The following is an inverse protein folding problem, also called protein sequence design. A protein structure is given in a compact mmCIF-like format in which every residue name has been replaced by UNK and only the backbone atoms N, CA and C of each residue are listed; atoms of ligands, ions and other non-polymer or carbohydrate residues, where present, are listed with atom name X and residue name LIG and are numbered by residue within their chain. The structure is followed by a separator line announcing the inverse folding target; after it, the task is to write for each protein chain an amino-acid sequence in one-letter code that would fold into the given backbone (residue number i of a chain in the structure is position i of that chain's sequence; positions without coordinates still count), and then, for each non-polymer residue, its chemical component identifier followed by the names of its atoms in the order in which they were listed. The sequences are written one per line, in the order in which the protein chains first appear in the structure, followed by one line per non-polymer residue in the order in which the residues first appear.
data_IF_876870787277
#
_entry.id   IF_876870787277
#
_cell.length_a   1.000
_cell.length_b   1.000
_cell.length_c   1.000
_cell.angle_alpha   90.00
_cell.angle_beta   90.00
_cell.angle_gamma   90.00
#
_symmetry.space_group_name_H-M   'P 1'
#
loop_
_entity.id
_entity.type
_entity.pdbx_description
1 polymer ?
#
# COMPACT_ATOMS: atom_id res chain seq x y z
N UNK A 1 -4.66 -16.92 -4.44
CA UNK A 1 -5.02 -15.66 -4.31
C UNK A 1 -6.38 -15.93 -4.02
N UNK A 2 -7.37 -15.73 -2.67
CA UNK A 2 -8.59 -15.44 -2.37
C UNK A 2 -9.92 -14.88 -2.51
N UNK A 3 -10.35 -14.36 -3.78
CA UNK A 3 -11.47 -13.50 -4.40
C UNK A 3 -12.89 -13.67 -3.59
N UNK A 4 -13.65 -12.57 -2.86
CA UNK A 4 -14.45 -12.47 -2.48
C UNK A 4 -15.18 -11.35 -3.84
N UNK A 5 -16.49 -11.60 -3.76
CA UNK A 5 -17.42 -11.00 -4.70
C UNK A 5 -18.40 -10.52 -4.04
N UNK A 6 -18.90 -9.12 -3.79
CA UNK A 6 -19.96 -8.79 -2.77
C UNK A 6 -21.03 -7.78 -3.56
N UNK A 7 -22.08 -8.39 -4.68
CA UNK A 7 -22.71 -7.48 -5.84
C UNK A 7 -23.41 -6.92 -4.72
N UNK A 8 -23.53 -5.62 -4.62
CA UNK A 8 -23.89 -5.06 -3.71
C UNK A 8 -24.66 -3.01 -4.48
N UNK A 9 -25.93 -2.70 -4.24
CA UNK A 9 -26.07 -1.87 -4.34
C UNK A 9 -26.64 -0.98 -6.20
N UNK A 10 -26.80 0.00 -6.34
CA UNK A 10 -28.05 0.26 -7.43
C UNK A 10 -26.95 1.33 -7.93
N UNK A 11 -26.15 2.06 -7.12
CA UNK A 11 -25.20 2.92 -7.65
C UNK A 11 -23.75 2.26 -8.22
N UNK A 12 -23.47 2.90 -9.60
CA UNK A 12 -22.98 2.72 -10.87
C UNK A 12 -21.29 2.64 -10.39
N UNK A 13 -20.85 1.94 -8.86
CA UNK A 13 -19.51 2.42 -8.38
C UNK A 13 -19.58 0.70 -8.07
N UNK A 14 -17.75 0.60 -8.00
CA UNK A 14 -17.05 -0.62 -7.50
C UNK A 14 -16.06 -0.03 -6.98
N UNK A 15 -16.30 -1.13 -5.74
CA UNK A 15 -14.89 -1.08 -4.30
C UNK A 15 -14.28 -2.44 -4.75
N UNK A 16 -12.87 -2.21 -4.96
CA UNK A 16 -11.61 -3.06 -4.82
C UNK A 16 -10.36 -2.64 -4.33
N UNK A 17 -10.07 -3.75 -2.89
CA UNK A 17 -9.29 -3.60 -2.37
C UNK A 17 -8.56 -5.05 -1.88
N UNK A 18 -7.51 -4.91 -2.31
CA UNK A 18 -6.49 -6.25 -1.94
C UNK A 18 -6.04 -5.86 -0.34
N UNK A 19 -6.00 -7.16 -0.15
CA UNK A 19 -4.93 -7.11 1.00
C UNK A 19 -3.78 -8.11 1.36
N UNK A 20 -3.16 -7.58 1.50
CA UNK A 20 -1.97 -8.43 1.76
C UNK A 20 -1.57 -8.24 3.28
N UNK A 21 -1.51 -9.86 3.76
CA UNK A 21 -0.89 -10.50 5.27
C UNK A 21 0.34 -10.50 5.59
N UNK A 22 0.76 -9.19 5.24
CA UNK A 22 2.00 -8.89 5.60
C UNK A 22 1.75 -7.19 5.92
N UNK A 23 2.59 -6.57 6.97
CA UNK A 23 2.32 -5.60 7.66
C UNK A 23 3.26 -5.17 8.64
N UNK A 24 3.15 -4.29 9.44
CA UNK A 24 4.35 -3.97 10.05
C UNK A 24 4.96 -4.89 11.47
N UNK A 25 3.98 -5.77 11.74
CA UNK A 25 4.54 -6.75 12.46
C UNK A 25 5.23 -7.89 11.60
N UNK A 26 4.84 -7.55 10.72
CA UNK A 26 5.95 -8.65 9.80
C UNK A 26 7.76 -8.44 9.08
N UNK A 27 7.68 -6.91 9.55
CA UNK A 27 9.13 -6.57 9.60
C UNK A 27 10.12 -7.33 10.39
N UNK A 28 11.39 -7.77 9.92
CA UNK A 28 12.55 -8.08 10.66
C UNK A 28 13.17 -7.12 11.30
N UNK A 29 13.88 -7.20 12.16
CA UNK A 29 14.81 -6.09 12.64
C UNK A 29 15.59 -5.89 11.28
N UNK A 30 15.84 -4.59 11.18
CA UNK A 30 16.42 -3.76 10.19
C UNK A 30 15.19 -3.72 9.01
N UNK A 31 14.05 -3.93 9.12
CA UNK A 31 13.19 -3.98 7.59
C UNK A 31 12.10 -3.21 8.45
N UNK A 32 12.22 -2.24 9.69
CA UNK A 32 11.42 -1.17 9.85
C UNK A 32 11.26 -0.18 8.67
N UNK A 33 9.69 -0.27 8.35
CA UNK A 33 9.30 0.93 7.50
C UNK A 33 9.27 0.45 6.39
N UNK A 34 9.44 -0.64 5.74
CA UNK A 34 9.33 -1.70 4.53
C UNK A 34 8.00 -1.44 4.40
N UNK A 35 7.36 -1.72 5.05
CA UNK A 35 5.65 -2.28 4.23
C UNK A 35 5.27 -0.40 4.09
N UNK A 36 5.34 0.69 4.77
CA UNK A 36 4.48 1.63 4.20
C UNK A 36 5.51 2.08 3.33
N UNK A 37 6.77 2.29 3.35
CA UNK A 37 7.27 2.70 1.74
C UNK A 37 6.95 2.03 0.91
N UNK A 38 6.84 0.44 1.19
CA UNK A 38 6.33 -0.55 0.09
C UNK A 38 5.00 0.08 -0.87
N UNK A 39 4.20 0.80 -0.06
CA UNK A 39 2.67 0.80 -0.31
C UNK A 39 2.77 1.51 -0.85
N UNK A 40 3.19 2.75 -0.62
CA UNK A 40 3.26 4.01 -0.98
C UNK A 40 3.87 4.19 -2.40
N UNK A 41 4.72 3.54 -2.25
CA UNK A 41 5.41 3.33 -3.51
C UNK A 41 4.66 2.45 -5.38
N UNK A 42 3.79 1.87 -4.79
CA UNK A 42 3.13 1.66 -5.61
C UNK A 42 2.35 2.75 -6.17
N UNK A 43 2.05 4.10 -5.89
CA UNK A 43 1.38 5.02 -6.63
C UNK A 43 2.12 5.88 -7.45
N UNK A 44 3.91 5.47 -7.24
CA UNK A 44 4.88 6.39 -7.64
C UNK A 44 5.26 5.89 -9.08
N UNK A 45 4.42 5.12 -9.87
CA UNK A 45 4.66 5.01 -11.04
C UNK A 45 5.15 3.31 -11.34
N UNK A 46 4.79 2.51 -12.09
CA UNK A 46 4.50 0.93 -12.60
C UNK A 46 5.54 0.59 -14.15
N UNK A 47 5.77 0.05 -14.79
CA UNK A 47 6.21 -0.26 -15.94
C UNK A 47 5.16 -0.07 -16.91
N UNK A 48 4.26 0.42 -16.85
CA UNK A 48 3.09 0.72 -18.12
C UNK A 48 2.67 2.44 -17.54
N UNK A 49 2.90 2.59 -16.64
CA UNK A 49 2.62 3.83 -16.63
C UNK A 49 3.16 5.29 -15.61
N UNK A 50 3.82 5.86 -15.85
CA UNK A 50 4.69 7.07 -14.93
C UNK A 50 3.87 7.52 -13.87
N UNK A 51 4.01 7.92 -12.01
CA UNK A 51 3.09 8.50 -11.68
C UNK A 51 2.34 9.72 -12.33
N UNK A 52 2.75 10.33 -12.98
CA UNK A 52 1.98 11.86 -13.59
C UNK A 52 0.64 10.87 -14.32
N UNK A 53 1.23 9.50 -15.16
CA UNK A 53 -0.01 8.78 -16.23
C UNK A 53 -1.02 8.17 -15.42
N UNK A 54 -0.34 7.81 -14.53
CA UNK A 54 -0.81 6.89 -13.22
C UNK A 54 -2.11 8.29 -12.68
N UNK A 55 -1.61 8.94 -12.11
CA UNK A 55 -2.72 9.84 -11.44
C UNK A 55 -3.72 10.61 -12.79
N UNK A 56 -3.28 11.04 -14.00
CA UNK A 56 -3.92 11.46 -15.01
C UNK A 56 -4.99 10.80 -15.42
N UNK A 57 -4.97 9.40 -15.88
CA UNK A 57 -5.63 8.23 -15.93
C UNK A 57 -6.79 8.04 -14.63
N UNK A 58 -6.40 7.73 -13.53
CA UNK A 58 -6.84 7.51 -12.25
C UNK A 58 -8.28 8.78 -12.82
N UNK A 59 -7.67 10.19 -12.58
CA UNK A 59 -8.70 11.38 -12.66
C UNK A 59 -9.26 11.36 -14.22
N UNK A 60 -9.46 10.95 -15.06
CA UNK A 60 -10.15 10.81 -16.41
C UNK A 60 -10.82 9.46 -16.19
N UNK A 61 -10.85 8.75 -15.21
CA UNK A 61 -11.44 7.39 -15.07
C UNK A 61 -12.79 7.56 -14.15
N UNK A 62 -12.49 8.95 -13.10
CA UNK A 62 -12.88 9.15 -11.56
C UNK A 62 -12.57 8.16 -10.98
N UNK A 63 -11.39 7.47 -10.59
CA UNK A 63 -10.69 6.46 -9.75
C UNK A 63 -10.11 7.01 -8.59
N UNK A 64 -10.25 6.41 -7.80
CA UNK A 64 -9.36 6.49 -6.60
C UNK A 64 -8.73 5.67 -6.40
N UNK A 65 -7.47 5.65 -6.26
CA UNK A 65 -6.43 4.66 -5.97
C UNK A 65 -5.45 4.59 -4.42
N UNK A 66 -5.87 4.07 -3.72
CA UNK A 66 -5.34 4.42 -1.75
C UNK A 66 -4.20 3.45 -1.75
N UNK A 67 -3.68 3.37 -1.33
CA UNK A 67 -2.67 2.03 -0.52
C UNK A 67 -2.39 2.69 1.05
N UNK A 68 -2.54 1.72 1.96
CA UNK A 68 -1.81 1.79 3.11
C UNK A 68 -1.29 1.00 3.90
N UNK A 69 -0.45 1.00 4.88
CA UNK A 69 0.05 -0.22 5.47
C UNK A 69 0.24 -0.04 7.41
N UNK A 70 -0.62 -0.87 7.63
CA UNK A 70 -1.38 -1.31 9.01
C UNK A 70 0.21 -2.26 9.41
N UNK A 71 -0.35 -2.35 10.77
CA UNK A 71 0.39 -3.08 11.63
C UNK A 71 0.39 -4.61 10.97
N UNK A 72 -0.77 -4.87 10.74
CA UNK A 72 -0.93 -6.14 9.94
C UNK A 72 -1.19 -6.87 8.73
N UNK A 73 -1.61 -5.78 7.87
CA UNK A 73 -1.75 -5.97 7.09
C UNK A 73 -1.38 -4.64 6.23
N UNK A 74 -0.90 -4.70 4.54
CA UNK A 74 -0.96 -3.90 3.73
C UNK A 74 -1.81 -4.05 2.59
N UNK A 75 -2.76 -3.11 2.46
CA UNK A 75 -3.37 -2.28 1.73
C UNK A 75 -3.72 -1.85 0.32
N UNK A 76 -4.08 -2.23 -0.30
CA UNK A 76 -4.47 -1.40 -2.36
C UNK A 76 -5.32 -1.46 -2.17
N UNK A 77 -6.08 -0.31 -2.61
CA UNK A 77 -7.50 -0.16 -2.45
C UNK A 77 -8.00 0.41 -4.20
N UNK A 78 -8.78 0.27 -4.53
CA UNK A 78 -9.69 1.44 -6.01
C UNK A 78 -10.78 1.78 -5.76
N UNK A 79 -11.63 2.94 -5.61
CA UNK A 79 -13.09 3.17 -6.03
C UNK A 79 -13.25 3.13 -7.56
N UNK A 80 -13.81 2.76 -8.09
CA UNK A 80 -13.90 2.36 -10.14
C UNK A 80 -15.50 3.01 -9.95
N UNK A 81 -15.65 3.50 -11.17
CA UNK A 81 -16.78 3.98 -12.24
C UNK A 81 -17.28 2.32 -12.42
N UNK A 82 -18.79 1.66 -12.41
CA UNK A 82 -18.85 0.48 -13.16
C UNK A 82 -18.84 0.24 -14.64
N UNK A 83 -19.09 1.20 -15.22
CA UNK A 83 -18.38 1.71 -16.55
C UNK A 83 -17.11 1.59 -17.35
N UNK A 84 -16.23 1.36 -16.23
CA UNK A 84 -14.62 1.88 -16.38
C UNK A 84 -13.80 0.88 -15.68
N UNK A 85 -15.05 -0.43 -15.20
CA UNK A 85 -14.17 -1.55 -14.63
C UNK A 85 -12.58 -2.13 -14.93
N UNK A 86 -12.69 -2.19 -16.43
CA UNK A 86 -11.66 -2.60 -16.93
C UNK A 86 -10.62 -1.78 -17.05
N UNK A 87 -10.87 -0.85 -17.62
CA UNK A 87 -9.43 0.67 -17.74
C UNK A 87 -9.17 0.47 -16.09
N UNK A 88 -10.07 0.67 -15.12
CA UNK A 88 -9.70 0.92 -13.71
C UNK A 88 -9.20 -0.61 -12.97
N UNK A 89 -9.52 -1.49 -12.97
CA UNK A 89 -8.36 -2.84 -13.23
C UNK A 89 -6.92 -3.34 -13.93
N UNK A 90 -7.21 -2.78 -14.65
CA UNK A 90 -5.80 -2.14 -15.85
C UNK A 90 -4.79 -1.49 -14.82
N UNK A 91 -5.30 -0.33 -14.48
CA UNK A 91 -4.24 0.72 -13.77
C UNK A 91 -3.91 -0.06 -12.50
N UNK A 92 -4.92 -0.64 -11.67
CA UNK A 92 -4.93 -1.29 -10.34
C UNK A 92 -3.85 -2.31 -10.39
N UNK A 93 -4.09 -3.47 -11.08
CA UNK A 93 -3.19 -4.28 -11.17
C UNK A 93 -1.67 -3.91 -12.02
N UNK A 94 -1.61 -2.70 -13.12
CA UNK A 94 -0.26 -2.14 -13.43
C UNK A 94 0.27 -2.05 -11.63
N UNK A 95 -0.17 -1.05 -11.05
CA UNK A 95 0.17 -0.39 -10.00
C UNK A 95 1.15 -1.86 -8.90
N UNK A 96 0.56 -2.77 -9.10
CA UNK A 96 0.48 -3.51 -7.59
C UNK A 96 1.52 -4.57 -8.22
N UNK A 97 1.22 -4.92 -9.98
CA UNK A 97 2.16 -6.24 -10.21
C UNK A 97 3.49 -5.72 -10.89
N UNK A 98 3.44 -4.44 -11.09
CA UNK A 98 5.19 -3.94 -11.78
C UNK A 98 5.34 -2.94 -11.46
N UNK A 99 5.51 -2.29 -10.00
CA UNK A 99 6.13 -1.22 -9.35
C UNK A 99 7.87 -0.86 -10.03
N UNK A 100 7.76 0.17 -10.08
CA UNK A 100 9.00 0.81 -10.43
C UNK A 100 10.23 0.85 -9.78
N UNK A 101 9.80 1.07 -8.04
CA UNK A 101 10.56 1.77 -7.13
C UNK A 101 11.20 2.45 -7.49
N UNK A 102 11.07 3.81 -8.07
CA UNK A 102 11.73 4.55 -8.82
C UNK A 102 12.95 5.33 -8.00
N UNK A 103 14.30 5.21 -7.71
CA UNK A 103 15.38 5.88 -6.50
C UNK A 103 15.11 7.01 -6.12
N UNK A 104 14.59 8.28 -7.00
CA UNK A 104 14.37 9.50 -6.69
C UNK A 104 13.18 9.87 -6.28
N UNK A 105 12.42 8.81 -6.20
CA UNK A 105 10.75 9.02 -5.82
C UNK A 105 10.91 8.29 -4.70
N UNK A 106 11.64 7.25 -4.12
CA UNK A 106 11.92 6.55 -2.87
C UNK A 106 12.67 7.52 -2.11
N UNK A 107 14.13 8.36 -2.52
CA UNK A 107 14.56 9.52 -1.52
C UNK A 107 13.36 10.12 -0.90
N UNK A 108 12.69 10.87 -2.01
CA UNK A 108 11.90 12.01 -1.97
C UNK A 108 10.50 11.08 -0.55
N UNK A 109 9.90 9.47 -0.97
CA UNK A 109 9.51 9.52 -0.33
C UNK A 109 10.15 9.37 1.79
N UNK A 110 11.23 8.70 1.38
CA UNK A 110 11.53 8.74 2.59
C UNK A 110 12.17 9.62 3.31
N UNK A 111 12.50 10.86 2.76
CA UNK A 111 12.50 12.34 3.31
C UNK A 111 11.64 12.61 4.20
N UNK A 112 10.22 12.98 2.73
CA UNK A 112 8.93 12.88 3.48
C UNK A 112 8.36 12.26 4.94
N UNK A 113 8.97 11.00 5.02
CA UNK A 113 8.59 10.00 6.42
C UNK A 113 9.59 10.46 7.54
N UNK A 114 10.68 10.91 7.06
CA UNK A 114 11.59 11.01 8.19
C UNK A 114 11.22 12.40 8.74
N UNK A 115 10.64 13.44 8.07
CA UNK A 115 10.41 14.43 8.36
C UNK A 115 9.02 14.46 9.20
N UNK A 116 8.16 14.01 8.71
CA UNK A 116 6.63 13.66 9.10
C UNK A 116 6.97 12.46 10.87
N UNK A 117 7.67 11.56 11.02
CA UNK A 117 7.74 10.79 12.14
C UNK A 117 9.22 11.91 12.72
N UNK A 118 9.54 12.91 12.50
CA UNK A 118 10.45 13.56 13.51
C UNK A 118 9.76 14.01 14.84
N UNK A 119 9.98 13.33 16.36
CA UNK A 119 9.87 13.37 17.57
C UNK A 119 10.13 14.96 17.97
N UNK A 120 10.22 15.68 17.50
CA UNK A 120 10.07 17.19 17.43
C UNK A 120 9.29 17.91 17.24
N UNK A 121 8.48 17.41 15.72
CA UNK A 121 7.36 18.09 15.29
C UNK A 121 6.33 17.30 15.59
N UNK A 122 6.42 16.24 16.72
CA UNK A 122 5.32 15.47 16.66
C UNK A 122 4.11 15.66 17.82
N UNK A 123 2.95 15.62 18.09
CA UNK A 123 2.19 16.22 19.00
C UNK A 123 2.43 15.22 20.30
N UNK A 124 1.63 15.98 21.20
CA UNK A 124 1.51 14.97 22.70
C UNK A 124 1.17 13.56 22.59
N UNK A 125 0.21 13.29 22.24
CA UNK A 125 -0.50 12.17 21.93
C UNK A 125 0.17 11.10 20.91
N UNK A 126 0.49 11.79 19.59
CA UNK A 126 1.50 10.93 19.02
C UNK A 126 2.83 9.90 19.44
N UNK A 127 3.49 11.01 20.41
CA UNK A 127 4.35 10.82 21.21
C UNK A 127 4.14 9.85 22.07
N UNK A 128 2.85 10.09 23.09
CA UNK A 128 2.46 9.49 24.41
C UNK A 128 2.17 7.38 23.88
N UNK A 129 1.76 7.68 22.49
CA UNK A 129 1.19 6.23 21.82
C UNK A 129 2.59 5.92 21.16
N UNK A 130 3.72 6.18 20.81
CA UNK A 130 5.66 5.55 20.78
C UNK A 130 5.81 4.94 22.63
N UNK A 131 5.54 5.93 23.22
CA UNK A 131 7.07 5.39 24.19
C UNK A 131 5.28 5.02 25.12
N UNK A 132 4.06 4.59 25.20
CA UNK A 132 3.42 3.86 25.63
C UNK A 132 3.43 2.28 25.10
N UNK A 133 3.76 2.34 23.90
CA UNK A 133 4.06 0.99 22.81
C UNK A 133 5.19 0.49 23.75
N UNK A 134 6.46 1.14 23.56
CA UNK A 134 7.18 1.07 23.90
C UNK A 134 7.74 0.72 25.20
N UNK A 135 6.71 0.91 26.04
CA UNK A 135 7.44 0.55 27.55
C UNK A 135 6.53 -0.95 28.01
N UNK A 136 5.48 -0.86 26.87
CA UNK A 136 4.56 -2.25 27.26
C UNK A 136 5.47 -3.59 26.35
N UNK A 137 5.65 -2.85 25.06
CA UNK A 137 6.37 -4.16 24.31
C UNK A 137 7.38 -4.31 24.30
N UNK A 138 8.44 -3.22 24.46
CA UNK A 138 9.79 -3.21 24.43
C UNK A 138 10.07 -3.32 22.67
N UNK A 139 11.15 -2.98 22.48
CA UNK A 139 11.81 -3.09 20.94
C UNK A 139 11.71 -4.52 20.43
N UNK A 140 11.93 -5.98 21.18
CA UNK A 140 12.01 -6.96 20.97
C UNK A 140 10.61 -7.50 20.16
N UNK A 141 9.40 -6.80 20.25
CA UNK A 141 8.30 -7.39 19.69
C UNK A 141 8.10 -6.06 19.16
N UNK A 142 7.43 -6.72 17.87
CA UNK A 142 7.19 -5.71 16.72
C UNK A 142 6.03 -4.78 17.30
N UNK A 143 5.49 -4.62 18.02
CA UNK A 143 4.36 -3.58 18.75
C UNK A 143 4.85 -2.78 19.21
N UNK A 144 6.36 -2.44 19.63
CA UNK A 144 6.87 -2.08 20.65
C UNK A 144 8.33 -1.55 19.65
N UNK A 145 7.92 -1.57 18.07
CA UNK A 145 9.29 -1.11 17.66
C UNK A 145 8.90 0.04 16.57
N UNK A 146 9.69 1.02 16.67
CA UNK A 146 9.58 2.25 15.84
C UNK A 146 10.78 2.25 14.97
N UNK A 147 10.35 2.96 13.76
CA UNK A 147 11.81 3.48 12.68
C UNK A 147 12.40 4.30 13.21
N UNK A 148 13.77 4.46 12.50
CA UNK A 148 15.05 5.38 13.02
C UNK A 148 15.20 5.96 11.83
N UNK A 149 15.25 7.25 11.48
CA UNK A 149 16.02 7.82 10.15
C UNK A 149 16.91 6.96 9.97
N UNK A 150 18.00 6.62 10.14
CA UNK A 150 18.97 6.28 9.88
C UNK A 150 18.51 4.56 9.17
N UNK A 151 17.65 3.56 9.79
CA UNK A 151 16.90 2.23 9.17
C UNK A 151 16.30 3.08 7.58
N UNK A 152 15.73 4.24 7.64
CA UNK A 152 14.82 3.88 6.60
C UNK A 152 15.87 5.07 5.40
N UNK A 153 16.67 5.41 5.35
CA UNK A 153 18.03 5.94 4.48
C UNK A 153 18.81 4.56 4.55
N UNK A 154 18.65 3.62 5.17
CA UNK A 154 18.99 2.39 4.57
C UNK A 154 18.41 1.26 2.88
N UNK A 155 17.42 1.73 3.04
CA UNK A 155 16.04 1.06 2.28
C UNK A 155 16.64 1.29 0.71
N UNK A 156 16.35 0.46 -0.03
CA UNK A 156 17.12 0.52 -1.51
C UNK A 156 15.62 0.43 -2.71
N UNK A 157 15.40 0.55 -4.17
CA UNK A 157 14.85 0.02 -4.37
C UNK A 157 14.88 -1.23 -4.87
N UNK A 158 15.90 -1.61 -4.87
CA UNK A 158 16.48 -3.31 -4.75
C UNK A 158 15.60 -4.67 -3.72
N UNK A 159 16.04 -3.47 -2.30
CA UNK A 159 15.79 -4.41 -0.88
C UNK A 159 14.09 -3.75 -0.78
N UNK A 160 13.68 -2.84 -1.58
CA UNK A 160 12.18 -2.61 -1.49
C UNK A 160 11.29 -3.69 -2.75
N UNK A 161 12.24 -3.78 -3.93
CA UNK A 161 11.45 -5.07 -4.92
C UNK A 161 11.37 -6.34 -4.10
N UNK A 162 12.58 -6.74 -3.32
CA UNK A 162 12.73 -8.18 -2.48
C UNK A 162 11.69 -8.21 -1.55
N UNK A 163 11.54 -6.83 -0.89
CA UNK A 163 10.26 -7.02 -0.04
C UNK A 163 9.04 -7.31 -0.95
N UNK A 164 8.56 -6.33 -1.34
CA UNK A 164 7.15 -6.51 -2.76
C UNK A 164 7.43 -7.88 -3.31
N UNK A 165 8.52 -8.56 -3.90
CA UNK A 165 8.09 -9.95 -4.60
C UNK A 165 8.19 -11.20 -3.60
N UNK A 166 8.50 -10.67 -1.89
CA UNK A 166 8.47 -11.85 -1.35
C UNK A 166 6.81 -11.62 -0.25
N UNK A 167 6.57 -10.71 -0.61
CA UNK A 167 4.74 -10.17 0.58
C UNK A 167 3.91 -10.15 -0.90
N UNK A 168 3.94 -9.42 -1.59
CA UNK A 168 2.92 -9.58 -2.96
C UNK A 168 2.81 -10.70 -3.74
N UNK A 169 2.26 -12.05 -3.47
CA UNK A 169 1.87 -13.19 -3.53
C UNK A 169 0.67 -13.77 -3.65
N UNK A 170 -0.07 -14.52 -4.37
CA UNK A 170 -1.40 -14.85 -4.72
C UNK A 170 -1.65 -14.93 -2.97
N UNK A 171 -0.65 -16.25 -2.62
CA UNK A 171 -1.24 -16.96 -1.44
C UNK A 171 -1.00 -16.18 -0.50
N UNK A 172 -0.49 -15.07 -0.49
CA UNK A 172 -0.56 -14.15 0.73
C UNK A 172 -1.43 -13.16 0.44
N UNK A 173 -2.45 -13.39 -0.53
CA UNK A 173 -3.43 -12.19 -0.71
C UNK A 173 -4.53 -12.57 -0.70
N UNK A 174 -5.64 -11.67 -0.33
CA UNK A 174 -7.14 -11.79 -0.44
C UNK A 174 -7.35 -10.36 -1.06
N UNK A 175 -8.59 -10.45 -2.12
CA UNK A 175 -9.25 -9.26 -2.57
C UNK A 175 -10.84 -9.41 -2.83
N UNK A 176 -11.09 -8.07 -2.42
CA UNK A 176 -12.63 -7.79 -2.15
C UNK A 176 -13.16 -6.92 -3.79
N UNK A 177 -13.70 -7.82 -4.14
CA UNK A 177 -14.78 -6.65 -4.70
C UNK A 177 -16.43 -6.23 -4.52
N UNK A 178 -16.70 -5.21 -4.12
CA UNK A 178 -17.93 -4.89 -3.97
C UNK A 178 -18.44 -3.63 -4.52
N UNK A 179 -20.14 -3.92 -5.06
CA UNK A 179 -20.34 -3.15 -5.74
C UNK A 179 -21.15 -3.51 -6.71
N UNK A 180 -21.78 -2.67 -7.64
CA UNK A 180 -22.84 -2.93 -8.63
C UNK A 180 -21.85 -3.55 -10.23
N UNK A 181 -21.50 -4.11 -10.52
CA UNK A 181 -20.75 -4.84 -11.12
C UNK A 181 -21.36 -6.18 -12.01
N UNK A 182 -21.40 -7.14 -13.09
CA UNK A 182 -21.35 -7.99 -13.25
C UNK A 182 -20.76 -8.88 -13.29
N UNK A 183 -21.18 -10.00 -11.96
CA UNK A 183 -20.09 -11.53 -11.52
C UNK A 183 -19.16 -11.92 -12.95
N UNK A 184 -19.82 -12.07 -14.46
CA UNK A 184 -19.11 -12.99 -15.45
C UNK A 184 -18.60 -11.80 -15.67
N UNK A 185 -18.37 -10.64 -15.68
CA UNK A 185 -17.27 -9.65 -16.15
C UNK A 185 -15.97 -9.63 -15.37
N UNK A 186 -15.95 -9.57 -13.87
CA UNK A 186 -14.92 -9.45 -13.00
C UNK A 186 -14.62 -10.98 -13.01
N UNK A 187 -14.88 -11.70 -13.72
CA UNK A 187 -13.88 -12.92 -13.27
C UNK A 187 -13.30 -13.13 -14.79
N UNK A 188 -13.46 -12.65 -15.94
CA UNK A 188 -12.74 -12.10 -16.84
C UNK A 188 -11.54 -11.61 -16.74
N UNK A 189 -11.12 -10.46 -16.35
CA UNK A 189 -10.44 -9.47 -15.77
C UNK A 189 -9.65 -9.64 -14.24
#
# INVERSE_FOLDING_TARGET
LKVHLMQYGKIPAVNVKLMINSGKKNETPGQQGYSEICATMLLKGNKKYTEEQQTDKAFKLGADLTTDATFDHTYVGANLLSKDLDAGMDLFSAAILTPLFDKDKLAQEIAYIIDYNNLNKMDIADLTSIFSRYSLYSTANPLGRHYYKKQLQEITPEKLREYHDFNFTPKNASIVVCGNFNVAEIKQV
#
